data_IF_481056838190
#
_entry.id   IF_481056838190
#
_cell.length_a   1.000
_cell.length_b   1.000
_cell.length_c   1.000
_cell.angle_alpha   90.00
_cell.angle_beta   90.00
_cell.angle_gamma   90.00
#
_symmetry.space_group_name_H-M   'P 1'
#
loop_
_entity.id
_entity.type
_entity.pdbx_description
1 polymer ?
#
# COMPACT_ATOMS: atom_id res chain seq x y z
N UNK A 1 21.59 -34.07 -15.17
CA UNK A 1 20.44 -34.06 -14.31
C UNK A 1 19.74 -32.72 -14.16
N UNK A 2 18.93 -32.20 -15.59
CA UNK A 2 18.10 -30.97 -15.48
C UNK A 2 16.78 -31.05 -14.93
N UNK A 3 16.76 -30.42 -13.66
CA UNK A 3 15.73 -30.54 -12.81
C UNK A 3 15.22 -29.20 -12.12
N UNK A 4 14.96 -27.99 -12.90
CA UNK A 4 14.37 -26.75 -13.55
C UNK A 4 13.51 -26.14 -13.89
N UNK A 5 12.26 -27.22 -14.07
CA UNK A 5 10.67 -26.13 -14.45
C UNK A 5 10.96 -25.18 -13.28
N UNK A 6 10.31 -24.27 -13.87
CA UNK A 6 9.74 -23.04 -13.40
C UNK A 6 8.69 -22.86 -13.11
N UNK A 7 7.47 -24.41 -12.78
CA UNK A 7 6.65 -24.90 -12.69
C UNK A 7 5.46 -24.47 -11.39
N UNK A 8 4.36 -23.59 -11.54
CA UNK A 8 4.00 -23.12 -10.58
C UNK A 8 4.19 -22.33 -9.44
N UNK A 9 4.61 -21.16 -9.72
CA UNK A 9 5.47 -19.96 -9.56
C UNK A 9 3.98 -19.55 -8.96
N UNK A 10 3.79 -18.50 -7.96
CA UNK A 10 3.31 -17.24 -7.71
C UNK A 10 3.61 -15.95 -7.85
N UNK A 11 3.48 -15.39 -9.26
CA UNK A 11 4.10 -14.71 -9.83
C UNK A 11 3.06 -13.13 -10.44
N UNK A 12 3.30 -12.03 -10.42
CA UNK A 12 3.15 -11.27 -11.63
C UNK A 12 3.05 -10.99 -12.86
N UNK A 13 2.44 -11.94 -13.86
CA UNK A 13 2.94 -11.66 -14.61
C UNK A 13 2.89 -10.65 -15.95
N UNK A 14 2.35 -9.55 -15.41
CA UNK A 14 2.74 -8.09 -16.30
C UNK A 14 3.97 -7.91 -15.81
N UNK A 15 4.50 -7.88 -14.46
CA UNK A 15 6.23 -7.20 -14.52
C UNK A 15 7.02 -8.43 -15.13
N UNK A 16 6.25 -9.44 -16.27
CA UNK A 16 7.42 -9.89 -17.17
C UNK A 16 8.42 -9.03 -17.99
N UNK A 17 7.68 -8.41 -18.59
CA UNK A 17 8.06 -7.14 -19.37
C UNK A 17 9.65 -6.47 -18.78
N UNK A 18 9.05 -5.83 -18.03
CA UNK A 18 10.53 -5.12 -17.32
C UNK A 18 11.33 -5.79 -16.78
N UNK A 19 10.93 -7.27 -16.07
CA UNK A 19 11.91 -8.04 -15.60
C UNK A 19 12.57 -8.40 -16.54
N UNK A 20 12.27 -8.17 -17.94
CA UNK A 20 12.87 -8.90 -19.42
C UNK A 20 14.25 -7.25 -19.50
N UNK A 21 13.75 -6.17 -19.90
CA UNK A 21 13.78 -4.73 -19.82
C UNK A 21 15.28 -4.84 -18.88
N UNK A 22 14.99 -4.89 -17.35
CA UNK A 22 16.24 -4.91 -16.56
C UNK A 22 17.32 -6.13 -16.50
N UNK A 23 16.82 -6.84 -16.91
CA UNK A 23 18.03 -7.95 -17.82
C UNK A 23 18.68 -7.74 -18.62
N UNK A 24 18.43 -6.43 -19.77
CA UNK A 24 19.58 -5.88 -20.67
C UNK A 24 19.11 -6.98 -21.96
N UNK A 25 17.57 -7.06 -22.51
CA UNK A 25 17.35 -7.69 -23.45
C UNK A 25 16.96 -6.46 -24.10
N UNK A 26 17.41 -6.71 -25.76
CA UNK A 26 17.43 -5.92 -26.51
C UNK A 26 16.42 -6.40 -27.72
N UNK A 27 15.45 -5.37 -28.36
CA UNK A 27 14.48 -5.87 -29.78
C UNK A 27 13.82 -6.73 -29.05
N UNK A 28 12.96 -6.62 -27.67
CA UNK A 28 11.80 -7.02 -26.64
C UNK A 28 10.63 -7.04 -27.70
N UNK A 29 10.10 -8.26 -27.93
CA UNK A 29 8.38 -8.66 -28.81
C UNK A 29 7.83 -9.37 -27.52
N UNK A 30 6.40 -8.97 -27.46
CA UNK A 30 5.56 -9.40 -26.58
C UNK A 30 4.26 -10.68 -27.46
N UNK A 31 4.22 -11.64 -27.47
CA UNK A 31 2.92 -12.44 -28.05
C UNK A 31 2.18 -12.65 -27.62
N UNK A 32 0.98 -12.64 -27.61
CA UNK A 32 -0.26 -13.61 -26.65
C UNK A 32 -0.46 -14.48 -27.59
N UNK A 33 -0.63 -15.39 -27.35
CA UNK A 33 -0.61 -17.08 -28.08
C UNK A 33 -1.80 -17.23 -27.72
N UNK A 34 -2.68 -16.93 -26.05
CA UNK A 34 -3.83 -17.34 -26.00
C UNK A 34 -3.88 -16.73 -24.76
N UNK A 35 -5.13 -16.63 -24.24
CA UNK A 35 -5.57 -15.85 -22.97
C UNK A 35 -4.90 -16.25 -22.00
N UNK A 36 -3.93 -17.64 -21.70
CA UNK A 36 -3.33 -18.11 -20.67
C UNK A 36 -2.18 -18.59 -21.21
N UNK A 37 -1.81 -17.70 -22.20
CA UNK A 37 0.01 -18.02 -22.68
C UNK A 37 0.56 -16.70 -23.21
N UNK A 38 1.48 -15.47 -22.40
CA UNK A 38 2.69 -14.75 -22.94
C UNK A 38 3.59 -15.52 -23.62
N UNK A 39 3.89 -14.84 -24.68
CA UNK A 39 5.83 -15.11 -25.26
C UNK A 39 6.43 -14.30 -25.42
N UNK A 40 7.60 -14.12 -24.96
CA UNK A 40 8.41 -13.03 -25.04
C UNK A 40 9.33 -13.70 -26.05
N UNK A 41 10.05 -12.69 -26.92
CA UNK A 41 11.38 -12.81 -27.81
C UNK A 41 12.16 -11.82 -27.94
N UNK A 42 13.39 -11.80 -28.18
CA UNK A 42 14.22 -10.30 -28.31
C UNK A 42 15.82 -11.04 -28.78
N UNK A 43 16.80 -10.22 -27.92
CA UNK A 43 18.11 -10.64 -28.40
C UNK A 43 18.74 -10.27 -26.78
N UNK A 44 19.73 -11.47 -26.56
CA UNK A 44 19.90 -11.45 -25.09
C UNK A 44 21.71 -11.51 -25.16
N UNK A 45 22.74 -10.94 -25.12
CA UNK A 45 24.29 -10.95 -25.34
C UNK A 45 24.32 -12.08 -26.73
N UNK A 46 23.63 -10.93 -27.36
CA UNK A 46 23.40 -11.45 -29.11
C UNK A 46 23.56 -12.82 -29.99
N UNK A 47 22.41 -13.93 -28.31
CA UNK A 47 21.77 -14.89 -28.89
C UNK A 47 20.02 -14.44 -29.08
N UNK A 48 19.51 -15.39 -30.05
CA UNK A 48 18.38 -15.00 -29.70
C UNK A 48 17.23 -15.86 -28.65
N UNK A 49 16.73 -15.65 -27.93
CA UNK A 49 15.46 -15.93 -26.63
C UNK A 49 14.23 -16.12 -27.34
N UNK A 50 13.59 -17.05 -26.61
CA UNK A 50 12.22 -17.19 -26.36
C UNK A 50 11.44 -17.43 -25.17
N UNK A 51 10.80 -16.95 -24.32
CA UNK A 51 10.71 -17.19 -23.11
C UNK A 51 8.68 -17.63 -22.96
N UNK A 52 8.45 -18.44 -22.54
CA UNK A 52 7.31 -18.53 -22.59
C UNK A 52 6.27 -18.80 -21.12
N UNK A 53 5.08 -17.49 -20.98
CA UNK A 53 4.09 -17.87 -19.70
C UNK A 53 3.55 -18.47 -19.59
N UNK A 54 3.17 -19.40 -19.22
CA UNK A 54 1.71 -20.48 -18.91
C UNK A 54 1.11 -19.82 -17.97
N UNK A 55 -0.45 -19.24 -17.36
CA UNK A 55 -0.87 -18.94 -16.85
C UNK A 55 -2.45 -19.95 -16.23
N UNK A 56 -2.49 -20.50 -15.00
CA UNK A 56 -2.57 -21.88 -14.27
C UNK A 56 -4.07 -20.97 -13.98
N UNK A 57 -4.78 -21.58 -14.00
CA UNK A 57 -6.45 -21.35 -13.42
C UNK A 57 -6.25 -21.29 -11.85
N UNK A 58 -5.53 -21.73 -11.62
CA UNK A 58 -4.99 -21.30 -9.58
C UNK A 58 -4.12 -20.28 -9.77
N UNK A 59 -4.06 -19.26 -10.56
CA UNK A 59 -3.12 -17.67 -9.93
C UNK A 59 -2.01 -18.47 -10.05
N UNK A 60 -0.88 -19.66 -10.62
CA UNK A 60 0.26 -19.68 -10.41
C UNK A 60 0.18 -19.34 -12.05
N UNK A 61 1.85 -19.72 -12.43
CA UNK A 61 2.66 -19.71 -13.62
C UNK A 61 3.31 -20.65 -13.76
N UNK A 62 4.01 -21.17 -15.17
CA UNK A 62 5.17 -21.39 -15.29
C UNK A 62 5.85 -20.85 -16.10
N UNK A 63 6.89 -20.56 -16.26
CA UNK A 63 8.40 -20.16 -17.04
C UNK A 63 8.61 -21.02 -18.09
N UNK A 64 8.54 -21.49 -19.46
CA UNK A 64 8.69 -22.31 -20.31
C UNK A 64 9.82 -21.97 -21.19
N UNK A 65 10.65 -22.72 -21.46
CA UNK A 65 11.99 -22.70 -22.58
C UNK A 65 10.91 -22.68 -23.87
N UNK A 66 11.79 -22.59 -24.63
CA UNK A 66 11.21 -22.52 -26.41
C UNK A 66 12.30 -23.69 -26.73
N UNK A 67 11.86 -24.87 -27.64
CA UNK A 67 12.88 -25.68 -28.58
C UNK A 67 13.29 -24.61 -29.50
N UNK A 68 14.64 -24.93 -30.05
CA UNK A 68 15.07 -24.18 -31.18
C UNK A 68 15.93 -22.47 -30.88
N UNK A 69 15.03 -21.86 -29.33
CA UNK A 69 15.81 -20.85 -29.22
C UNK A 69 17.03 -21.03 -27.57
N UNK A 70 17.81 -19.86 -27.55
CA UNK A 70 19.13 -19.91 -26.62
C UNK A 70 18.62 -20.80 -25.47
N UNK A 71 19.74 -21.93 -25.08
CA UNK A 71 19.39 -22.21 -23.76
C UNK A 71 20.27 -21.48 -22.55
N UNK A 72 21.19 -20.91 -22.75
CA UNK A 72 22.03 -20.18 -21.87
C UNK A 72 21.29 -18.91 -21.29
N UNK A 73 20.77 -18.18 -22.44
CA UNK A 73 20.20 -17.06 -22.29
C UNK A 73 18.90 -17.61 -21.90
N UNK A 74 18.12 -18.47 -21.91
CA UNK A 74 16.52 -19.20 -20.93
C UNK A 74 17.53 -19.03 -19.26
N UNK A 75 17.92 -19.62 -19.23
CA UNK A 75 18.93 -20.21 -18.35
C UNK A 75 19.10 -19.36 -16.82
N UNK A 76 19.48 -17.81 -17.60
CA UNK A 76 19.51 -16.36 -17.01
C UNK A 76 18.22 -16.13 -17.01
N UNK A 77 17.64 -15.99 -18.06
CA UNK A 77 16.43 -14.90 -17.89
C UNK A 77 15.15 -15.23 -17.04
N UNK A 78 14.96 -16.73 -17.05
CA UNK A 78 14.13 -17.80 -16.19
C UNK A 78 14.00 -17.01 -14.78
N UNK A 79 15.42 -17.54 -14.16
CA UNK A 79 15.42 -17.10 -12.68
C UNK A 79 15.33 -15.52 -12.59
N UNK A 80 15.55 -14.22 -13.59
CA UNK A 80 15.35 -13.09 -13.21
C UNK A 80 14.11 -12.79 -13.09
N UNK A 81 12.95 -13.10 -14.25
CA UNK A 81 11.74 -13.25 -14.32
C UNK A 81 11.71 -13.63 -12.58
N UNK A 82 10.89 -15.36 -12.62
CA UNK A 82 11.02 -15.62 -11.22
C UNK A 82 11.27 -14.63 -10.28
N UNK A 83 12.43 -14.04 -10.05
CA UNK A 83 12.77 -13.56 -8.80
C UNK A 83 11.78 -11.96 -8.66
N UNK A 84 11.95 -11.26 -9.94
CA UNK A 84 11.46 -9.91 -10.20
C UNK A 84 9.97 -9.70 -9.98
N UNK A 85 9.25 -10.99 -10.37
CA UNK A 85 7.70 -11.15 -10.65
C UNK A 85 7.19 -11.57 -9.52
N UNK A 86 7.70 -12.61 -8.43
CA UNK A 86 6.83 -13.52 -7.41
C UNK A 86 6.28 -11.98 -6.66
N UNK A 87 5.04 -12.50 -5.95
CA UNK A 87 4.36 -11.69 -4.94
C UNK A 87 4.81 -12.05 -3.52
N UNK A 88 6.06 -12.54 -3.34
CA UNK A 88 6.36 -12.76 -2.11
C UNK A 88 7.29 -14.03 -1.99
N UNK A 89 8.83 -14.07 -0.81
CA UNK A 89 9.34 -15.31 -0.81
C UNK A 89 9.12 -17.02 -0.51
N UNK A 90 7.59 -16.91 0.58
CA UNK A 90 7.03 -17.69 0.64
C UNK A 90 5.93 -18.32 0.14
N UNK A 91 5.63 -19.40 -0.74
CA UNK A 91 4.37 -19.92 -1.34
C UNK A 91 2.88 -19.81 -0.70
N UNK A 92 2.82 -20.00 0.35
CA UNK A 92 2.17 -20.05 1.02
C UNK A 92 1.49 -18.79 2.17
N UNK A 93 0.44 -17.98 2.73
CA UNK A 93 -0.02 -16.85 3.30
C UNK A 93 -0.38 -17.49 4.52
N UNK A 94 0.10 -16.88 5.81
CA UNK A 94 -0.81 -17.77 6.65
C UNK A 94 -0.85 -16.83 7.86
N UNK A 95 -1.51 -15.97 8.37
CA UNK A 95 -1.70 -14.49 9.11
C UNK A 95 -2.87 -14.70 9.96
N UNK A 96 -2.52 -14.31 11.24
CA UNK A 96 -3.45 -13.99 12.10
C UNK A 96 -3.65 -12.58 12.70
N UNK A 97 -4.56 -11.96 12.93
CA UNK A 97 -4.26 -10.52 13.23
C UNK A 97 -5.78 -10.50 14.58
N UNK A 98 -5.57 -10.42 15.95
CA UNK A 98 -6.71 -9.60 16.55
C UNK A 98 -6.94 -8.30 16.68
N UNK A 99 -8.10 -7.88 17.26
CA UNK A 99 -8.57 -6.66 17.21
C UNK A 99 -9.04 -6.22 15.74
N UNK A 100 -9.21 -7.32 14.89
CA UNK A 100 -10.06 -6.81 13.43
C UNK A 100 -11.62 -6.69 13.94
N UNK A 101 -11.72 -5.36 13.85
CA UNK A 101 -13.42 -4.76 13.82
C UNK A 101 -14.54 -5.57 13.11
N UNK A 102 -15.45 -5.57 14.09
CA UNK A 102 -16.30 -6.30 13.21
C UNK A 102 -16.92 -5.52 12.07
N UNK A 103 -17.16 -4.32 12.17
CA UNK A 103 -17.44 -3.30 11.25
C UNK A 103 -16.69 -2.82 10.45
N UNK A 104 -15.04 -3.82 10.26
CA UNK A 104 -14.49 -3.60 9.00
C UNK A 104 -14.28 -5.03 8.46
N UNK A 105 -15.05 -6.19 8.71
CA UNK A 105 -15.84 -6.91 8.15
C UNK A 105 -16.58 -7.14 6.42
N UNK A 106 -17.23 -6.27 6.35
CA UNK A 106 -18.06 -5.74 5.41
C UNK A 106 -17.33 -4.57 4.37
N UNK A 107 -16.62 -3.64 4.80
CA UNK A 107 -15.69 -3.24 3.80
C UNK A 107 -14.45 -3.87 3.73
N UNK A 108 -14.03 -4.97 4.16
CA UNK A 108 -12.78 -5.92 3.62
C UNK A 108 -13.54 -6.89 2.53
N UNK A 109 -14.63 -7.45 2.62
CA UNK A 109 -15.43 -8.03 1.65
C UNK A 109 -15.99 -7.06 0.16
N UNK A 110 -16.23 -5.97 0.64
CA UNK A 110 -16.59 -5.23 0.00
C UNK A 110 -15.15 -4.84 -1.50
N UNK A 111 -14.32 -4.12 -0.61
CA UNK A 111 -13.00 -3.85 -0.88
C UNK A 111 -12.79 -5.09 -2.54
N UNK A 112 -12.26 -6.21 -1.64
CA UNK A 112 -12.28 -7.42 -2.43
C UNK A 112 -13.25 -7.44 -3.65
N UNK A 113 -13.87 -7.92 -3.85
CA UNK A 113 -15.39 -7.90 -4.99
C UNK A 113 -14.73 -6.63 -5.83
N UNK A 114 -14.43 -5.11 -5.17
CA UNK A 114 -14.48 -4.18 -6.34
C UNK A 114 -13.51 -4.58 -6.86
N UNK A 115 -12.55 -5.26 -6.68
CA UNK A 115 -11.16 -5.73 -7.46
C UNK A 115 -11.31 -6.74 -8.07
N UNK A 116 -12.31 -6.92 -7.84
CA UNK A 116 -13.01 -8.57 -9.26
C UNK A 116 -13.22 -9.65 -8.26
N UNK A 117 -12.62 -9.77 -7.04
CA UNK A 117 -12.86 -11.01 -6.50
C UNK A 117 -14.12 -11.66 -6.35
N UNK A 118 -14.48 -13.01 -5.86
CA UNK A 118 -15.72 -13.38 -5.86
C UNK A 118 -15.69 -14.34 -4.46
N UNK A 119 -17.27 -14.30 -4.06
CA UNK A 119 -16.98 -14.69 -2.70
C UNK A 119 -17.97 -16.41 -2.86
N UNK A 120 -16.77 -17.43 -2.68
CA UNK A 120 -17.26 -18.83 -3.07
C UNK A 120 -18.03 -19.76 -2.21
N UNK A 121 -17.55 -19.15 -0.80
CA UNK A 121 -18.25 -19.77 0.14
C UNK A 121 -18.34 -18.27 0.98
N UNK A 122 -19.51 -18.89 2.22
CA UNK A 122 -20.02 -17.97 3.50
C UNK A 122 -20.10 -18.79 4.28
N UNK A 123 -19.74 -19.28 5.43
CA UNK A 123 -20.28 -20.17 6.32
C UNK A 123 -20.15 -19.43 7.96
N UNK A 124 -21.19 -19.48 8.55
CA UNK A 124 -21.17 -19.12 9.65
C UNK A 124 -21.07 -20.55 10.51
N UNK A 125 -20.06 -20.20 11.67
CA UNK A 125 -19.79 -21.58 12.38
C UNK A 125 -20.05 -20.80 14.25
N UNK A 126 -19.95 -21.83 15.32
CA UNK A 126 -20.34 -21.41 16.67
C UNK A 126 -18.98 -19.48 16.89
N UNK A 127 -17.93 -20.11 16.42
CA UNK A 127 -16.87 -18.95 16.59
C UNK A 127 -16.21 -17.72 15.77
N UNK A 128 -16.33 -18.73 14.51
CA UNK A 128 -15.80 -18.01 13.43
C UNK A 128 -17.07 -17.80 12.09
N UNK A 129 -16.51 -16.75 11.64
CA UNK A 129 -17.08 -16.74 10.10
C UNK A 129 -16.00 -17.14 9.32
N UNK A 130 -16.23 -17.93 8.17
CA UNK A 130 -15.30 -18.28 7.39
C UNK A 130 -15.92 -18.09 6.10
N UNK A 131 -15.28 -17.16 5.39
CA UNK A 131 -15.28 -17.37 3.90
C UNK A 131 -14.50 -17.91 2.89
N UNK A 132 -14.89 -18.38 1.83
CA UNK A 132 -13.38 -18.57 0.92
C UNK A 132 -14.33 -17.85 -0.27
N UNK A 133 -12.47 -16.63 -0.42
CA UNK A 133 -12.85 -15.56 -1.91
C UNK A 133 -11.56 -16.57 -2.69
N UNK A 134 -12.28 -15.97 -3.97
CA UNK A 134 -11.47 -16.37 -4.96
C UNK A 134 -11.32 -15.02 -6.25
N UNK A 135 -9.58 -15.13 -6.26
CA UNK A 135 -9.57 -14.02 -7.41
C UNK A 135 -9.80 -14.20 -8.81
N UNK A 136 -9.45 -12.73 -9.48
CA UNK A 136 -9.56 -12.34 -11.04
C UNK A 136 -9.10 -13.54 -11.74
N UNK A 137 -7.92 -13.90 -11.15
CA UNK A 137 -6.89 -14.43 -11.35
C UNK A 137 -6.69 -15.87 -10.88
N UNK A 138 -7.79 -16.44 -10.23
CA UNK A 138 -8.04 -17.86 -9.58
C UNK A 138 -7.35 -18.38 -8.76
N UNK A 139 -6.37 -17.85 -7.99
CA UNK A 139 -6.00 -17.77 -6.68
C UNK A 139 -7.00 -17.42 -5.85
N UNK A 140 -6.94 -18.47 -4.95
CA UNK A 140 -7.81 -18.07 -3.80
C UNK A 140 -7.70 -18.21 -2.59
N UNK A 141 -8.26 -17.74 -1.13
CA UNK A 141 -8.13 -17.29 0.22
C UNK A 141 -9.05 -18.01 1.18
N UNK A 142 -8.88 -18.43 2.45
CA UNK A 142 -9.73 -18.43 3.18
C UNK A 142 -9.56 -18.23 3.84
N UNK A 143 -10.32 -16.81 4.59
CA UNK A 143 -10.66 -15.49 5.72
C UNK A 143 -11.47 -16.21 6.90
N UNK A 144 -10.90 -16.15 8.12
CA UNK A 144 -12.18 -16.67 9.63
C UNK A 144 -11.87 -15.67 10.02
N UNK A 145 -13.29 -15.05 9.89
CA UNK A 145 -14.03 -13.91 11.45
C UNK A 145 -14.17 -14.50 12.59
N UNK A 146 -13.43 -14.48 13.55
CA UNK A 146 -13.82 -15.07 14.77
C UNK A 146 -14.44 -14.18 15.54
N UNK A 147 -15.32 -14.60 16.45
CA UNK A 147 -16.06 -14.02 17.51
C UNK A 147 -15.16 -13.14 18.89
N UNK A 148 -13.78 -13.57 18.95
CA UNK A 148 -12.58 -12.71 19.74
C UNK A 148 -12.22 -11.69 18.69
N UNK A 149 -12.61 -11.17 18.01
CA UNK A 149 -12.24 -9.79 17.01
C UNK A 149 -10.59 -10.08 16.63
N UNK A 150 -10.70 -11.51 15.90
CA UNK A 150 -9.21 -12.16 14.97
C UNK A 150 -9.92 -12.23 13.88
N UNK A 151 -9.17 -12.15 12.82
CA UNK A 151 -8.68 -12.57 11.28
C UNK A 151 -7.74 -12.94 11.20
N UNK A 152 -8.08 -14.43 10.56
CA UNK A 152 -7.59 -15.12 9.95
C UNK A 152 -7.34 -15.59 8.65
N UNK A 153 -6.26 -15.48 7.50
CA UNK A 153 -6.07 -15.46 6.86
C UNK A 153 -5.31 -16.44 6.06
N UNK A 154 -5.52 -17.58 5.32
CA UNK A 154 -5.04 -18.43 4.65
C UNK A 154 -5.31 -18.68 3.41
N UNK A 155 -3.94 -18.92 2.59
CA UNK A 155 -4.15 -19.84 0.99
C UNK A 155 -2.39 -19.32 0.54
N UNK A 156 -2.92 -19.31 -0.76
CA UNK A 156 -1.80 -18.78 -1.22
C UNK A 156 -1.15 -17.65 -1.39
N UNK A 157 0.32 -17.06 -1.56
CA UNK A 157 0.84 -16.22 -1.39
C UNK A 157 1.10 -15.17 -2.75
N UNK A 158 -0.45 -15.01 -3.24
CA UNK A 158 -0.97 -14.80 -4.58
C UNK A 158 -1.71 -13.09 -4.76
N UNK A 159 -2.12 -12.75 -5.99
CA UNK A 159 -2.50 -11.34 -5.99
C UNK A 159 -3.73 -10.99 -4.85
N UNK A 160 -4.52 -11.65 -4.83
CA UNK A 160 -5.53 -11.72 -3.22
C UNK A 160 -4.58 -11.46 -2.05
N UNK A 161 -3.36 -12.39 -1.93
CA UNK A 161 -2.66 -11.88 -0.61
C UNK A 161 -2.22 -10.48 -0.42
N UNK A 162 -1.72 -10.36 -1.67
CA UNK A 162 -1.35 -8.64 -1.67
C UNK A 162 -2.36 -7.65 -1.05
N UNK A 163 -3.89 -8.01 -1.93
CA UNK A 163 -5.18 -7.02 -1.37
C UNK A 163 -5.36 -7.19 -0.05
N UNK A 164 -5.40 -8.18 0.53
CA UNK A 164 -5.30 -8.79 1.98
C UNK A 164 -4.80 -7.75 2.81
N UNK A 165 -3.05 -7.92 2.57
CA UNK A 165 -2.45 -7.18 3.30
C UNK A 165 -2.11 -5.76 2.97
N UNK A 166 -2.92 -5.15 1.87
CA UNK A 166 -2.72 -3.86 1.86
C UNK A 166 -4.36 -3.25 2.71
N UNK A 167 -5.25 -3.99 2.27
CA UNK A 167 -6.62 -3.82 3.50
C UNK A 167 -6.29 -3.58 5.01
N UNK A 168 -5.62 -4.81 5.24
CA UNK A 168 -5.48 -4.73 6.94
C UNK A 168 -3.98 -3.21 7.10
N UNK A 169 -3.24 -3.55 6.08
CA UNK A 169 -2.69 -2.17 6.68
C UNK A 169 -3.26 -0.68 6.81
N UNK A 170 -4.63 -0.58 5.94
CA UNK A 170 -5.37 0.15 6.35
C UNK A 170 -5.93 0.09 7.48
N UNK A 171 -6.61 -0.44 7.89
CA UNK A 171 -7.73 -0.59 9.05
C UNK A 171 -7.35 -1.11 10.33
N UNK A 172 -5.91 -1.95 10.74
CA UNK A 172 -5.55 -2.48 11.80
C UNK A 172 -4.88 -1.24 12.44
N UNK A 173 -5.19 -1.03 13.94
CA UNK A 173 -4.51 -0.32 14.65
C UNK A 173 -3.11 -0.34 14.67
N UNK A 174 -2.27 0.57 14.88
CA UNK A 174 -0.79 0.56 14.79
C UNK A 174 0.24 -0.01 15.38
N UNK A 175 -0.47 -0.32 16.84
CA UNK A 175 0.63 -0.40 17.82
C UNK A 175 0.86 -2.12 18.02
N UNK A 176 -0.07 -2.84 17.14
CA UNK A 176 0.48 -4.39 17.00
C UNK A 176 1.30 -4.39 15.31
N UNK A 177 1.25 -3.53 14.31
CA UNK A 177 1.93 -2.84 13.28
C UNK A 177 3.32 -2.45 13.94
N UNK A 178 3.24 -2.31 14.89
CA UNK A 178 4.42 -1.53 15.16
C UNK A 178 5.73 -2.58 15.91
N UNK A 179 4.83 -3.87 16.92
CA UNK A 179 5.61 -4.64 16.86
C UNK A 179 6.01 -5.60 16.44
N UNK A 180 5.19 -6.02 14.82
CA UNK A 180 5.79 -6.80 13.57
C UNK A 180 7.10 -5.59 13.17
N UNK A 181 6.47 -4.66 12.96
CA UNK A 181 7.64 -3.75 12.42
C UNK A 181 8.70 -3.46 12.89
N UNK A 182 8.69 -3.83 14.27
CA UNK A 182 10.56 -3.74 14.92
C UNK A 182 11.10 -4.76 15.18
N UNK A 183 10.16 -6.17 14.72
CA UNK A 183 10.63 -7.39 14.52
C UNK A 183 11.81 -7.49 12.82
N UNK A 184 10.52 -6.55 12.22
CA UNK A 184 11.09 -6.61 10.51
C UNK A 184 11.92 -5.63 10.40
N UNK A 185 11.64 -4.52 10.69
CA UNK A 185 12.44 -3.17 10.51
C UNK A 185 13.61 -2.69 11.41
N UNK A 186 13.92 -3.22 12.63
CA UNK A 186 15.03 -3.48 13.62
C UNK A 186 14.60 -1.76 13.99
N UNK A 187 13.97 -0.94 13.96
CA UNK A 187 13.75 -0.04 14.30
C UNK A 187 14.19 0.89 15.18
N UNK A 188 15.42 1.35 15.84
CA UNK A 188 16.15 1.72 17.41
C UNK A 188 14.90 3.15 17.44
N UNK A 189 15.06 2.40 19.57
CA UNK A 189 14.45 3.04 20.45
C UNK A 189 13.37 3.03 21.15
N UNK A 190 12.51 3.58 22.13
CA UNK A 190 11.45 3.52 22.63
C UNK A 190 10.34 4.00 22.15
N UNK A 191 9.25 3.57 22.78
CA UNK A 191 8.34 4.27 22.47
C UNK A 191 8.07 6.00 22.95
N UNK A 192 8.67 5.90 23.93
CA UNK A 192 9.30 7.60 24.75
C UNK A 192 9.72 8.35 23.55
N UNK A 193 11.12 7.79 23.18
CA UNK A 193 11.53 8.50 22.49
C UNK A 193 11.03 8.72 21.53
N UNK A 194 10.23 7.86 20.12
CA UNK A 194 9.84 8.24 19.28
C UNK A 194 8.65 9.92 19.65
N UNK A 195 7.84 9.22 20.52
CA UNK A 195 6.90 10.68 21.31
C UNK A 195 7.84 11.89 21.29
N UNK A 196 9.20 12.07 22.12
CA UNK A 196 10.19 13.07 22.15
C UNK A 196 10.38 13.41 20.97
N UNK A 197 11.22 12.73 19.95
CA UNK A 197 11.43 13.10 18.69
C UNK A 197 10.36 13.98 17.87
N UNK A 198 8.63 13.67 17.88
CA UNK A 198 7.87 14.06 17.65
C UNK A 198 7.76 15.26 18.33
N UNK A 199 7.61 15.85 19.38
CA UNK A 199 7.83 16.91 20.13
C UNK A 199 8.67 18.13 19.39
N UNK A 200 9.64 17.70 19.45
CA UNK A 200 10.91 18.33 19.28
C UNK A 200 10.65 18.60 17.47
N UNK A 201 10.03 17.72 16.97
CA UNK A 201 9.85 17.97 15.15
C UNK A 201 8.82 18.92 15.21
N UNK A 202 7.79 19.05 15.58
CA UNK A 202 6.57 19.56 15.41
C UNK A 202 6.17 20.57 16.71
N UNK A 203 7.22 21.28 17.32
CA UNK A 203 6.74 22.07 18.70
C UNK A 203 5.34 22.93 18.87
N UNK A 204 5.02 23.07 17.67
CA UNK A 204 3.56 24.38 17.55
C UNK A 204 2.53 23.58 17.21
N UNK A 205 2.47 22.28 17.11
CA UNK A 205 1.30 21.20 16.57
C UNK A 205 0.90 20.43 17.99
N UNK A 206 2.13 20.03 18.82
CA UNK A 206 2.07 18.80 19.41
C UNK A 206 1.41 18.75 20.53
N UNK A 207 0.65 19.25 21.18
CA UNK A 207 -0.27 19.44 22.26
C UNK A 207 -1.79 19.45 21.95
N UNK A 208 -1.98 20.31 20.42
CA UNK A 208 -3.03 20.02 20.04
C UNK A 208 -3.24 18.44 19.20
N UNK A 209 -2.48 18.02 18.74
CA UNK A 209 -2.70 16.67 18.37
C UNK A 209 -3.67 15.81 19.19
N UNK A 210 -4.80 15.40 18.28
CA UNK A 210 -5.37 14.19 19.28
C UNK A 210 -4.93 12.85 19.69
N UNK A 211 -4.41 11.85 19.85
CA UNK A 211 -3.74 10.71 20.13
C UNK A 211 -3.83 9.98 19.08
N UNK A 212 -5.08 10.05 18.39
CA UNK A 212 -4.76 8.69 17.33
C UNK A 212 -3.48 9.63 16.62
N UNK A 213 -3.69 10.97 15.88
CA UNK A 213 -2.76 11.84 15.10
C UNK A 213 -1.33 11.57 15.38
N UNK A 214 -1.28 11.74 16.90
CA UNK A 214 0.15 11.83 17.22
C UNK A 214 0.89 10.01 17.45
N UNK A 215 -0.09 9.48 17.58
CA UNK A 215 0.77 7.80 17.09
C UNK A 215 1.63 7.33 15.95
N UNK A 216 0.03 7.86 14.48
CA UNK A 216 0.65 7.85 13.53
C UNK A 216 1.79 8.71 12.69
N UNK A 217 2.24 9.75 13.44
CA UNK A 217 2.87 11.11 13.21
C UNK A 217 4.40 10.55 13.91
N UNK A 218 4.12 10.24 15.02
CA UNK A 218 5.51 9.44 15.87
C UNK A 218 5.85 8.28 15.47
N UNK A 219 4.73 7.30 14.78
CA UNK A 219 5.77 5.96 13.79
C UNK A 219 6.06 6.50 12.95
N UNK A 220 5.63 7.31 12.02
CA UNK A 220 6.57 7.71 11.05
C UNK A 220 7.92 7.89 10.76
N UNK A 221 7.77 8.86 11.67
CA UNK A 221 9.24 9.50 12.48
C UNK A 221 10.16 8.56 12.64
N UNK A 222 9.36 7.76 13.41
CA UNK A 222 10.05 6.32 13.66
C UNK A 222 10.83 5.53 12.67
N UNK A 223 9.80 5.73 11.88
CA UNK A 223 10.32 4.70 10.13
C UNK A 223 11.23 5.48 9.63
N UNK A 224 11.23 6.90 9.66
CA UNK A 224 12.52 6.97 9.10
C UNK A 224 13.76 6.65 9.55
N UNK A 225 14.07 6.51 10.76
CA UNK A 225 15.39 5.89 11.96
C UNK A 225 15.60 4.49 11.17
N UNK A 226 14.71 3.37 10.17
CA UNK A 226 14.53 2.49 9.99
C UNK A 226 15.78 2.02 8.48
N UNK A 227 16.55 0.88 9.12
CA UNK A 227 18.25 1.03 8.73
C UNK A 227 17.43 -0.27 7.60
N UNK A 228 16.41 -0.20 6.88
CA UNK A 228 16.25 -1.36 6.10
C UNK A 228 15.87 -0.97 4.99
N UNK A 229 16.25 -2.04 3.76
CA UNK A 229 16.59 -2.01 2.02
C UNK A 229 15.20 -2.39 1.83
N UNK A 230 14.16 -1.54 0.98
CA UNK A 230 13.04 -2.38 0.55
C UNK A 230 13.09 -2.01 -0.52
N UNK A 231 12.77 -2.27 -1.77
CA UNK A 231 11.98 -1.98 -2.96
C UNK A 231 11.49 -1.13 -3.24
N UNK A 232 10.40 -0.68 -2.57
CA UNK A 232 9.53 0.38 -2.18
C UNK A 232 9.25 0.74 -0.74
N UNK A 233 9.94 2.16 -0.33
CA UNK A 233 9.76 2.94 0.75
C UNK A 233 8.86 3.74 0.71
N UNK A 234 7.44 3.53 -0.06
CA UNK A 234 6.31 4.22 0.06
C UNK A 234 5.45 3.62 1.65
N UNK A 235 5.94 2.55 2.13
CA UNK A 235 5.57 1.98 3.33
C UNK A 235 5.94 2.68 4.76
N UNK A 236 7.23 3.32 4.33
CA UNK A 236 7.88 4.60 5.47
C UNK A 236 7.25 5.76 6.11
N UNK A 237 6.23 6.35 4.62
CA UNK A 237 5.36 7.08 4.60
C UNK A 237 4.41 7.73 4.81
N UNK A 238 3.56 6.48 4.53
CA UNK A 238 2.37 5.94 4.86
C UNK A 238 1.57 6.60 6.05
N UNK A 239 2.54 6.30 7.24
CA UNK A 239 1.67 6.87 8.47
C UNK A 239 1.46 8.17 8.81
N UNK A 240 3.12 9.06 8.39
CA UNK A 240 2.81 9.84 7.86
C UNK A 240 1.49 10.51 7.41
N UNK A 241 1.06 10.30 6.37
CA UNK A 241 -0.31 10.61 5.61
C UNK A 241 -1.45 10.05 6.40
N UNK A 242 -1.24 9.26 6.84
CA UNK A 242 -2.78 8.61 7.55
C UNK A 242 -2.59 9.57 9.13
N UNK A 243 -1.85 10.07 9.37
CA UNK A 243 -1.50 10.92 10.45
C UNK A 243 -2.21 12.26 9.75
N UNK A 244 -1.86 12.66 8.57
CA UNK A 244 -2.45 13.98 8.02
C UNK A 244 -3.29 14.13 7.41
N UNK A 245 -4.30 12.80 7.20
CA UNK A 245 -5.61 13.04 7.08
C UNK A 245 -6.18 12.86 8.85
N UNK A 246 -5.98 12.42 9.41
CA UNK A 246 -6.59 12.23 11.02
C UNK A 246 -6.56 13.80 11.19
N UNK A 247 -5.28 14.55 10.84
CA UNK A 247 -5.12 15.96 11.35
C UNK A 247 -6.40 16.76 10.70
N UNK A 248 -6.66 16.56 8.98
CA UNK A 248 -7.68 16.93 8.83
C UNK A 248 -8.96 17.11 9.59
N UNK A 249 -9.14 15.85 9.61
CA UNK A 249 -10.51 15.39 10.58
C UNK A 249 -10.47 15.89 11.62
N UNK A 250 -9.97 16.41 12.41
CA UNK A 250 -9.87 16.69 13.52
C UNK A 250 -9.82 18.51 13.39
N UNK A 251 -9.03 19.29 12.46
CA UNK A 251 -9.43 20.68 12.20
C UNK A 251 -10.61 20.72 11.75
N UNK A 252 -11.38 19.83 10.69
CA UNK A 252 -12.80 20.43 10.68
C UNK A 252 -13.58 20.27 11.54
N UNK A 253 -13.46 19.14 12.33
CA UNK A 253 -14.15 19.39 13.95
C UNK A 253 -13.88 20.58 14.99
N UNK A 254 -12.36 20.71 15.18
CA UNK A 254 -12.20 21.58 16.16
C UNK A 254 -12.39 23.33 15.53
N UNK A 255 -11.98 23.05 14.24
CA UNK A 255 -11.85 24.92 14.12
C UNK A 255 -12.75 25.36 13.28
N UNK A 256 -13.61 24.49 12.38
CA UNK A 256 -14.53 24.58 11.25
C UNK A 256 -15.79 23.85 12.07
N UNK A 257 -16.16 23.06 13.27
CA UNK A 257 -17.29 22.86 13.77
C UNK A 257 -18.21 22.31 12.93
N UNK A 258 -17.58 21.14 11.97
CA UNK A 258 -18.07 20.06 11.48
C UNK A 258 -18.31 19.42 12.14
N UNK A 259 -19.02 18.30 12.09
CA UNK A 259 -19.70 17.07 12.57
C UNK A 259 -19.24 16.14 11.45
N UNK A 260 -18.29 15.57 10.87
CA UNK A 260 -18.03 14.56 9.93
C UNK A 260 -18.63 13.51 9.82
N UNK A 261 -19.89 12.84 9.47
CA UNK A 261 -20.47 11.31 9.08
C UNK A 261 -19.47 10.49 9.51
N UNK A 262 -19.90 8.95 9.69
CA UNK A 262 -19.22 7.77 10.01
C UNK A 262 -18.54 7.41 8.44
N UNK A 263 -19.37 7.70 7.87
CA UNK A 263 -19.05 7.68 6.59
C UNK A 263 -18.13 8.35 4.94
N UNK A 264 -18.25 9.90 5.64
CA UNK A 264 -17.41 10.86 5.19
C UNK A 264 -16.09 10.32 4.63
N UNK A 265 -15.79 11.24 3.65
CA UNK A 265 -14.37 11.06 2.78
C UNK A 265 -13.98 12.66 2.51
N UNK A 266 -12.79 12.64 3.05
CA UNK A 266 -11.90 14.20 3.19
C UNK A 266 -12.82 14.79 1.61
N UNK A 267 -12.71 14.47 0.38
CA UNK A 267 -12.89 15.10 -0.70
C UNK A 267 -14.28 15.20 -0.43
N UNK A 268 -15.12 14.97 -0.24
CA UNK A 268 -16.61 15.52 0.50
C UNK A 268 -16.39 17.48 0.53
N UNK A 269 -15.22 18.06 1.29
CA UNK A 269 -15.20 19.05 1.98
C UNK A 269 -14.47 20.29 0.87
N UNK A 270 -13.79 19.42 -0.35
CA UNK A 270 -13.16 20.22 -1.01
C UNK A 270 -13.84 19.79 -2.71
N UNK A 271 -13.61 20.89 -3.06
CA UNK A 271 -13.55 21.20 -5.06
C UNK A 271 -11.85 21.42 -5.56
N UNK A 272 -12.15 20.53 -6.60
CA UNK A 272 -10.57 20.82 -7.56
C UNK A 272 -10.70 22.15 -7.59
N UNK A 273 -9.86 23.43 -7.85
CA UNK A 273 -9.78 24.37 -8.23
C UNK A 273 -8.31 25.03 -9.18
N UNK A 274 -8.68 24.62 -10.33
CA UNK A 274 -7.40 25.05 -11.32
C UNK A 274 -6.31 23.55 -11.38
N UNK A 275 -5.32 23.39 -10.65
CA UNK A 275 -4.06 23.08 -10.66
C UNK A 275 -3.89 22.32 -9.24
N UNK A 276 -4.65 22.61 -8.43
CA UNK A 276 -5.46 22.87 -6.52
C UNK A 276 -6.78 22.36 -5.98
N UNK A 277 -6.43 22.72 -4.86
CA UNK A 277 -8.07 22.11 -4.31
C UNK A 277 -8.27 23.53 -3.10
N UNK A 278 -9.43 23.58 -3.16
CA UNK A 278 -10.02 24.45 -2.58
C UNK A 278 -11.03 24.15 -1.61
N UNK A 279 -11.44 24.75 -0.20
CA UNK A 279 -12.37 24.12 0.26
C UNK A 279 -14.05 24.57 -0.15
N UNK A 280 -14.65 23.41 -0.15
CA UNK A 280 -16.18 23.58 -0.97
C UNK A 280 -17.35 24.30 -0.08
N UNK A 281 -17.90 25.42 -0.89
CA UNK A 281 -19.05 25.94 -0.21
C UNK A 281 -19.93 24.66 0.02
N UNK A 282 -21.07 25.10 0.79
CA UNK A 282 -20.90 26.04 1.93
C UNK A 282 -20.29 25.69 3.56
N UNK A 283 -19.09 24.89 3.30
CA UNK A 283 -18.09 24.04 4.40
C UNK A 283 -16.82 24.96 3.87
N UNK A 284 -16.52 26.34 3.23
CA UNK A 284 -15.81 26.91 3.54
C UNK A 284 -15.83 28.46 4.42
N UNK A 285 -17.36 28.39 4.72
CA UNK A 285 -18.17 30.05 5.10
C UNK A 285 -17.64 29.99 6.18
N UNK A 286 -17.55 30.92 6.73
CA UNK A 286 -17.12 31.08 8.32
C UNK A 286 -16.19 30.59 8.68
N UNK A 287 -15.07 29.70 8.01
CA UNK A 287 -13.57 29.15 8.60
C UNK A 287 -12.91 30.56 8.79
N UNK A 288 -11.68 30.19 9.39
CA UNK A 288 -10.92 31.45 9.51
C UNK A 288 -9.61 30.71 7.85
N UNK A 289 -8.98 32.34 7.52
CA UNK A 289 -8.38 31.53 5.79
C UNK A 289 -6.80 30.61 6.52
N UNK A 290 -6.32 30.91 7.66
CA UNK A 290 -5.25 29.85 7.81
C UNK A 290 -5.64 28.78 8.33
N UNK A 291 -6.84 28.60 8.67
CA UNK A 291 -7.22 27.26 8.56
C UNK A 291 -7.49 26.53 7.44
N UNK A 292 -8.32 27.31 6.81
CA UNK A 292 -8.57 26.69 4.96
C UNK A 292 -7.38 26.58 4.10
N UNK A 293 -6.44 27.17 4.50
CA UNK A 293 -4.95 27.30 3.57
C UNK A 293 -4.33 25.82 4.22
N UNK A 294 -4.43 25.57 5.47
CA UNK A 294 -3.43 24.25 6.36
C UNK A 294 -4.98 23.33 5.77
N UNK A 295 -5.67 23.07 6.14
CA UNK A 295 -6.98 22.27 5.36
C UNK A 295 -6.66 21.39 3.61
N UNK A 296 -6.46 22.78 2.65
CA UNK A 296 -6.18 22.70 1.50
C UNK A 296 -4.88 22.23 1.34
N UNK A 297 -3.90 22.72 2.21
CA UNK A 297 -2.60 21.97 1.77
C UNK A 297 -2.28 20.61 2.32
N UNK A 298 -2.71 19.69 3.55
CA UNK A 298 -2.87 18.62 4.10
C UNK A 298 -3.41 18.62 2.93
N UNK A 299 -4.80 18.53 2.85
CA UNK A 299 -5.47 17.53 1.71
C UNK A 299 -5.12 17.32 0.26
N UNK A 300 -4.24 18.47 -0.21
CA UNK A 300 -3.48 18.55 -1.54
C UNK A 300 -2.97 17.34 -1.29
N UNK A 301 -1.64 17.51 -0.55
CA UNK A 301 -0.54 16.89 -0.04
C UNK A 301 -0.85 14.94 0.57
N UNK A 302 -2.27 15.07 0.71
CA UNK A 302 -2.76 13.37 0.86
C UNK A 302 -3.02 13.35 -0.03
N UNK A 303 -4.00 13.75 -0.91
CA UNK A 303 -4.51 13.57 -2.53
C UNK A 303 -3.65 13.12 -3.23
N UNK A 304 -2.57 13.95 -3.34
CA UNK A 304 -1.32 13.48 -4.30
C UNK A 304 -1.11 11.95 -3.98
N UNK A 305 -0.34 11.69 -3.07
CA UNK A 305 0.19 11.21 -2.39
C UNK A 305 -0.35 9.88 -2.16
N UNK A 306 -1.70 9.89 -1.63
CA UNK A 306 -2.82 8.62 -1.54
C UNK A 306 -2.66 8.02 -2.81
N UNK A 307 -3.42 8.60 -3.52
CA UNK A 307 -2.89 8.43 -5.22
C UNK A 307 -2.21 7.92 -5.93
N UNK A 308 -1.16 8.38 -6.25
CA UNK A 308 0.46 7.83 -6.76
C UNK A 308 0.74 6.87 -5.94
N UNK A 309 0.91 6.89 -4.52
CA UNK A 309 1.55 5.29 -4.04
C UNK A 309 0.95 4.47 -3.56
N UNK A 310 -0.05 4.68 -3.22
CA UNK A 310 -1.45 3.30 -2.89
C UNK A 310 -2.84 3.44 -3.74
N UNK A 311 -2.49 3.32 -4.73
CA UNK A 311 -3.48 3.85 -6.06
C UNK A 311 -2.53 2.65 -7.03
N UNK A 312 -2.92 1.85 -7.25
CA UNK A 312 -2.76 1.15 -8.21
C UNK A 312 -4.09 1.34 -9.80
N UNK A 313 -3.52 1.93 -10.58
CA UNK A 313 -5.11 2.72 -11.61
C UNK A 313 -5.20 1.16 -12.37
N UNK A 314 -6.09 1.12 -13.40
CA UNK A 314 -5.96 -0.16 -14.35
C UNK A 314 -5.33 0.14 -15.30
N UNK A 315 -4.27 1.12 -15.70
CA UNK A 315 -3.08 1.18 -16.25
C UNK A 315 -1.70 1.09 -15.27
N UNK A 316 -0.86 0.09 -15.53
CA UNK A 316 0.17 0.39 -14.52
C UNK A 316 1.44 1.18 -14.10
N UNK A 317 1.03 2.29 -15.07
CA UNK A 317 1.56 3.47 -14.94
C UNK A 317 1.25 4.19 -14.03
N UNK A 318 0.65 4.63 -13.01
CA UNK A 318 0.30 5.61 -12.05
C UNK A 318 0.77 5.34 -10.46
N UNK A 319 1.56 3.60 -10.41
CA UNK A 319 1.59 3.73 -9.19
C UNK A 319 3.38 4.18 -9.08
N UNK A 320 3.66 5.25 -9.03
CA UNK A 320 5.31 5.57 -7.90
C UNK A 320 5.35 4.87 -7.47
N UNK A 321 6.48 3.90 -7.35
CA UNK A 321 7.43 3.33 -6.90
C UNK A 321 8.53 4.59 -5.50
N UNK A 322 8.16 4.16 -4.52
CA UNK A 322 9.91 5.33 -3.87
C UNK A 322 10.76 4.04 -3.45
N UNK A 323 11.55 3.95 -4.56
CA UNK A 323 12.82 3.04 -4.92
C UNK A 323 13.90 3.95 -4.33
N UNK A 324 13.61 5.11 -3.77
CA UNK A 324 14.82 5.84 -2.77
C UNK A 324 14.06 5.93 -1.22
N UNK A 325 14.87 5.61 -0.84
CA UNK A 325 14.41 5.97 0.77
C UNK A 325 14.00 7.16 1.25
N UNK A 326 15.23 8.35 0.81
CA UNK A 326 15.42 9.66 1.22
C UNK A 326 14.18 10.14 0.53
N UNK A 327 13.77 10.08 -0.67
CA UNK A 327 12.53 10.18 -1.05
C UNK A 327 11.17 9.92 -0.42
N UNK A 328 11.08 8.95 0.54
CA UNK A 328 9.98 8.61 1.39
C UNK A 328 10.25 9.05 2.68
N UNK A 329 11.49 9.84 2.84
CA UNK A 329 11.64 10.49 3.87
C UNK A 329 11.19 12.09 4.18
N UNK A 330 11.36 12.42 2.57
CA UNK A 330 11.23 13.52 1.95
C UNK A 330 10.11 14.04 2.38
N UNK A 331 9.14 13.11 2.04
CA UNK A 331 7.86 13.08 2.36
C UNK A 331 7.17 13.33 3.50
N UNK A 332 7.37 12.38 4.79
CA UNK A 332 7.75 12.37 5.81
C UNK A 332 7.44 14.14 7.02
N UNK A 333 8.83 14.08 6.59
CA UNK A 333 9.75 15.76 6.90
C UNK A 333 8.53 16.49 6.70
N UNK A 334 7.85 16.45 4.67
CA UNK A 334 7.41 17.69 4.29
C UNK A 334 5.69 17.77 5.10
N UNK A 335 5.49 16.60 5.78
CA UNK A 335 4.60 16.22 6.30
C UNK A 335 4.46 16.96 7.50
N UNK A 336 5.22 16.56 8.20
CA UNK A 336 5.76 17.50 9.57
C UNK A 336 6.29 18.30 9.75
N UNK A 337 6.63 19.49 8.22
CA UNK A 337 6.73 20.92 8.26
C UNK A 337 5.28 21.58 8.06
N UNK A 338 4.54 20.92 7.09
CA UNK A 338 3.27 21.76 6.75
C UNK A 338 2.12 21.70 7.88
N UNK A 339 2.31 20.70 8.74
CA UNK A 339 1.35 20.85 9.94
C UNK A 339 1.92 21.53 11.30
N UNK A 340 2.98 21.89 11.02
CA UNK A 340 3.78 22.48 12.25
C UNK A 340 3.73 24.32 11.81
N UNK A 341 4.03 24.11 11.18
CA UNK A 341 3.72 25.78 10.13
C UNK A 341 2.95 26.42 9.95
N UNK A 342 1.78 25.33 9.32
CA UNK A 342 0.13 25.63 9.30
C UNK A 342 -0.54 25.95 10.56
N UNK A 343 0.03 25.33 11.83
CA UNK A 343 -0.65 25.17 12.90
C UNK A 343 -0.28 26.72 14.11
N UNK A 344 1.02 26.88 13.71
CA UNK A 344 1.09 28.34 14.01
C UNK A 344 0.74 29.47 14.01
N UNK A 345 -0.04 29.31 12.24
CA UNK A 345 -0.25 30.06 12.27
C UNK A 345 -1.82 30.70 12.39
N UNK A 346 -2.60 29.12 13.15
CA UNK A 346 -3.82 28.90 13.49
C UNK A 346 -3.70 29.92 15.14
N UNK A 347 -2.45 29.29 15.50
CA UNK A 347 -2.37 29.87 16.86
C UNK A 347 -1.84 31.24 17.35
N UNK A 348 -1.43 31.97 16.42
CA UNK A 348 -1.36 33.59 16.48
C UNK A 348 -2.85 34.30 16.43
N UNK A 349 -3.55 33.35 15.13
CA UNK A 349 -4.81 33.36 15.35
C UNK A 349 -5.95 33.88 16.82
N UNK A 350 -5.23 32.69 17.17
CA UNK A 350 -5.87 32.68 18.85
C UNK A 350 -5.17 33.46 19.84
N UNK A 351 -4.20 34.00 19.86
CA UNK A 351 -3.47 34.77 20.99
C UNK A 351 -3.08 34.17 21.66
N UNK A 352 -2.39 33.07 21.31
CA UNK A 352 -1.81 31.77 21.83
C UNK A 352 -0.25 32.29 21.29
N UNK A 353 0.71 31.91 21.99
CA UNK A 353 2.23 32.10 21.20
C UNK A 353 2.84 30.96 20.73
#
# INVERSE_FOLDING_TARGET
MSKTSYSGISMDHLKVRSALEMAGVEGLTEDRVNEKHLRYGGTFNAARFMVNIFMKDNGKCTIGHTAGFDRDAYDVLAPAIAKHCRYGEKTTLELSVSNFKVASQTPFIEYLKNLGATVELDEVHAYFRQIRIKGPRGDTLTVKFYSNSTIQVQGNHAQLAVWVLEFLRTVLPLDKMLEHQRAVYKIPGTLETARNDLIARVPNVHDALAEEVRMQLSSALSMTKAGVVLEDYAALAFPALKGLEGLCFQLLREECQFSPVKKSTLSDYFDMEGLGFKMRVPHSEGVPIPVQKLLVQCYGMWYDQRHRLFHMDGTLETSRILDDRDDAIAIVNRVLDVIDQGYAEILMLKGKP
#
